data_IF_702527049514
#
_entry.id   IF_702527049514
#
_cell.length_a   1.000
_cell.length_b   1.000
_cell.length_c   1.000
_cell.angle_alpha   90.00
_cell.angle_beta   90.00
_cell.angle_gamma   90.00
#
_symmetry.space_group_name_H-M   'P 1'
#
loop_
_entity.id
_entity.type
_entity.pdbx_description
1 polymer ?
#
# COMPACT_ATOMS: atom_id res chain seq x y z
N UNK A 1 -20.32 39.07 6.16
CA UNK A 1 -19.01 38.13 6.73
C UNK A 1 -20.06 36.44 6.09
N UNK A 2 -19.68 35.84 4.95
CA UNK A 2 -19.49 34.80 4.68
C UNK A 2 -19.29 33.50 5.63
N UNK A 3 -20.12 33.10 6.38
CA UNK A 3 -19.67 31.70 7.26
C UNK A 3 -19.44 30.53 5.69
N UNK A 4 -18.29 30.38 5.70
CA UNK A 4 -17.71 29.31 5.36
C UNK A 4 -18.40 28.18 5.74
N UNK A 5 -19.31 27.49 5.11
CA UNK A 5 -19.87 26.13 5.10
C UNK A 5 -18.62 25.38 5.10
N UNK A 6 -18.08 24.54 6.16
CA UNK A 6 -16.97 23.51 5.56
C UNK A 6 -17.54 22.16 5.30
N UNK A 7 -17.67 22.11 4.21
CA UNK A 7 -18.37 21.47 3.43
C UNK A 7 -17.78 19.85 4.23
N UNK A 8 -18.44 18.84 4.25
CA UNK A 8 -18.36 17.43 4.99
C UNK A 8 -17.49 17.05 4.04
N UNK A 9 -16.20 17.10 3.51
CA UNK A 9 -15.54 15.98 2.84
C UNK A 9 -15.58 14.34 2.67
N UNK A 10 -16.22 13.76 2.13
CA UNK A 10 -15.77 12.43 2.05
C UNK A 10 -15.09 11.85 2.64
N UNK A 11 -15.30 10.60 3.27
CA UNK A 11 -13.53 10.29 3.83
C UNK A 11 -14.25 8.35 3.95
N UNK A 12 -13.70 7.66 2.77
CA UNK A 12 -14.12 6.42 2.65
C UNK A 12 -13.92 5.78 3.89
N UNK A 13 -15.11 4.98 4.07
CA UNK A 13 -15.32 4.06 5.60
C UNK A 13 -15.10 2.50 5.06
N UNK A 14 -13.84 2.29 5.51
CA UNK A 14 -13.12 1.35 5.13
C UNK A 14 -13.47 0.10 5.25
N UNK A 15 -14.56 -0.21 6.29
CA UNK A 15 -14.93 -1.85 6.64
C UNK A 15 -16.07 -1.41 5.85
N UNK A 16 -16.73 -0.81 4.89
CA UNK A 16 -17.65 -0.99 3.87
C UNK A 16 -17.37 -0.73 2.73
N UNK A 17 -15.96 -0.37 1.89
CA UNK A 17 -15.49 -0.24 0.98
C UNK A 17 -14.97 -1.86 0.46
N UNK A 18 -16.27 -2.10 -0.67
CA UNK A 18 -14.94 -3.27 -1.71
C UNK A 18 -14.35 -2.44 -2.22
N UNK A 19 -12.98 -3.29 -2.22
CA UNK A 19 -11.92 -3.19 -3.14
C UNK A 19 -12.46 -3.21 -4.66
N UNK A 20 -11.42 -2.66 -5.19
CA UNK A 20 -11.11 -3.03 -6.96
C UNK A 20 -9.46 -3.52 -6.88
N UNK A 21 -8.92 -4.40 -6.73
CA UNK A 21 -7.47 -4.08 -6.18
C UNK A 21 -6.69 -5.29 -7.38
N UNK A 22 -6.19 -4.45 -8.39
CA UNK A 22 -5.80 -5.37 -9.38
C UNK A 22 -3.74 -5.42 -9.34
N UNK A 23 -3.73 -6.73 -9.08
CA UNK A 23 -2.35 -7.30 -9.69
C UNK A 23 -1.84 -6.77 -10.94
N UNK A 24 -0.72 -6.30 -10.57
CA UNK A 24 0.40 -5.62 -11.33
C UNK A 24 1.80 -6.58 -11.51
N UNK A 25 2.01 -7.71 -10.91
CA UNK A 25 3.04 -8.88 -11.24
C UNK A 25 3.36 -9.74 -12.57
N UNK A 26 4.37 -8.94 -12.89
CA UNK A 26 4.44 -9.34 -14.06
C UNK A 26 3.42 -8.84 -15.45
N UNK A 27 4.23 -9.49 -16.76
CA UNK A 27 2.83 -9.24 -17.73
C UNK A 27 1.94 -9.98 -17.95
N UNK A 28 1.81 -10.94 -16.94
CA UNK A 28 0.51 -12.05 -17.37
C UNK A 28 -0.20 -11.97 -16.75
N UNK A 29 0.19 -11.49 -15.63
CA UNK A 29 -1.24 -11.44 -13.59
C UNK A 29 -1.77 -10.49 -14.38
N UNK A 30 -3.26 -10.26 -14.53
CA UNK A 30 -4.68 -9.43 -14.59
C UNK A 30 -5.49 -10.04 -13.69
N UNK A 31 -5.02 -10.49 -12.34
CA UNK A 31 -5.98 -10.90 -11.60
C UNK A 31 -6.78 -9.46 -10.84
N UNK A 32 -7.51 -9.54 -10.39
CA UNK A 32 -8.42 -8.42 -9.84
C UNK A 32 -8.99 -9.20 -8.62
N UNK A 33 -9.26 -8.86 -7.61
CA UNK A 33 -9.46 -9.21 -6.38
C UNK A 33 -10.31 -7.68 -5.57
N UNK A 34 -11.53 -8.36 -4.59
CA UNK A 34 -11.97 -7.01 -3.53
C UNK A 34 -11.97 -7.02 -2.09
N UNK A 35 -11.32 -8.22 -1.66
CA UNK A 35 -10.73 -8.36 -0.60
C UNK A 35 -9.65 -8.30 -0.41
N UNK A 36 -8.89 -7.67 0.71
CA UNK A 36 -7.27 -7.29 0.63
C UNK A 36 -6.53 -8.59 1.62
N UNK A 37 -6.95 -9.95 2.15
CA UNK A 37 -6.52 -10.84 2.52
C UNK A 37 -6.17 -11.52 1.20
N UNK A 38 -6.81 -12.11 0.60
CA UNK A 38 -7.23 -12.45 -1.12
C UNK A 38 -6.39 -12.10 -1.38
N UNK A 39 -6.05 -10.53 -1.47
CA UNK A 39 -5.35 -10.00 -2.20
C UNK A 39 -3.39 -10.31 -2.15
N UNK A 40 -3.29 -10.49 -0.35
CA UNK A 40 -1.95 -10.61 -0.32
C UNK A 40 -1.54 -11.83 -0.45
N UNK A 41 -2.84 -12.92 -0.14
CA UNK A 41 -2.33 -14.38 -0.36
C UNK A 41 -1.73 -14.20 -1.85
N UNK A 42 -2.91 -13.84 -2.55
CA UNK A 42 -2.26 -13.66 -4.36
C UNK A 42 -0.79 -13.36 -4.49
N UNK A 43 -0.63 -12.22 -3.60
CA UNK A 43 0.63 -11.70 -3.97
C UNK A 43 1.91 -13.00 -3.16
N UNK A 44 1.62 -13.61 -2.33
CA UNK A 44 2.25 -14.70 -1.68
C UNK A 44 2.64 -15.74 -2.69
N UNK A 45 1.89 -16.23 -3.09
CA UNK A 45 1.88 -17.03 -4.21
C UNK A 45 3.47 -16.80 -5.43
N UNK A 46 2.93 -15.08 -6.08
CA UNK A 46 3.65 -14.82 -6.33
C UNK A 46 5.32 -15.14 -6.07
N UNK A 47 5.57 -14.15 -4.32
CA UNK A 47 6.74 -14.28 -3.95
C UNK A 47 7.21 -15.81 -4.15
N UNK A 48 6.41 -16.83 -3.35
CA UNK A 48 6.76 -18.31 -3.02
C UNK A 48 7.41 -18.71 -4.51
N UNK A 49 7.06 -18.26 -5.99
CA UNK A 49 7.35 -18.85 -6.84
C UNK A 49 8.76 -18.42 -7.27
N UNK A 50 8.38 -16.90 -7.22
CA UNK A 50 9.91 -16.23 -7.64
C UNK A 50 10.97 -16.69 -7.03
N UNK A 51 10.44 -16.86 -5.22
CA UNK A 51 12.11 -17.31 -4.68
C UNK A 51 12.28 -18.48 -5.10
N UNK A 52 11.37 -19.47 -5.24
CA UNK A 52 11.85 -20.49 -5.05
C UNK A 52 12.48 -20.55 -6.27
N UNK A 53 12.28 -20.30 -7.91
CA UNK A 53 13.08 -20.18 -8.79
C UNK A 53 14.54 -19.11 -8.75
N UNK A 54 14.36 -18.34 -8.16
CA UNK A 54 15.39 -17.15 -7.88
C UNK A 54 16.38 -17.26 -6.67
N UNK A 55 16.19 -18.15 -5.74
CA UNK A 55 16.82 -18.14 -4.41
C UNK A 55 18.52 -18.09 -4.39
N UNK A 56 19.42 -18.49 -5.80
CA UNK A 56 19.91 -18.60 -5.45
C UNK A 56 20.95 -17.23 -6.70
N UNK A 57 20.26 -16.74 -7.04
CA UNK A 57 20.59 -15.60 -7.87
C UNK A 57 21.59 -13.91 -6.54
N UNK A 58 22.37 -13.28 -7.15
CA UNK A 58 22.67 -12.48 -5.78
C UNK A 58 22.17 -11.07 -6.26
N UNK A 59 20.71 -11.05 -7.40
CA UNK A 59 19.63 -10.06 -7.36
C UNK A 59 18.65 -10.24 -7.38
N UNK A 60 17.29 -9.61 -6.89
CA UNK A 60 16.36 -10.26 -6.94
C UNK A 60 15.27 -9.11 -7.48
N UNK A 61 14.94 -8.88 -8.84
CA UNK A 61 14.50 -8.19 -9.54
C UNK A 61 13.04 -8.06 -9.28
N UNK A 62 12.29 -7.07 -8.88
CA UNK A 62 11.15 -6.85 -9.02
C UNK A 62 10.19 -6.65 -10.12
N UNK A 63 9.07 -7.57 -10.24
CA UNK A 63 8.10 -7.91 -10.53
C UNK A 63 7.04 -7.05 -11.35
N UNK A 64 6.94 -6.17 -10.26
CA UNK A 64 5.41 -5.41 -10.63
C UNK A 64 5.80 -4.32 -11.47
N UNK A 65 5.11 -4.20 -12.41
CA UNK A 65 4.79 -3.04 -13.70
C UNK A 65 5.81 -1.97 -13.27
N UNK A 66 6.52 -1.56 -14.04
CA UNK A 66 6.73 0.07 -13.75
C UNK A 66 7.70 0.52 -12.77
N UNK A 67 7.67 -0.67 -11.94
CA UNK A 67 8.70 -0.65 -10.48
C UNK A 67 10.13 -0.07 -10.91
N UNK A 68 10.97 -1.36 -11.46
CA UNK A 68 12.31 -1.44 -11.59
C UNK A 68 13.37 -1.70 -10.66
N UNK A 69 12.33 -1.82 -9.33
CA UNK A 69 13.66 -2.11 -7.86
C UNK A 69 14.19 -2.98 -7.92
N UNK A 70 15.46 -3.68 -7.43
CA UNK A 70 16.42 -4.49 -7.63
C UNK A 70 17.15 -4.75 -5.67
N UNK A 71 17.08 -5.86 -5.70
CA UNK A 71 17.41 -6.25 -4.17
C UNK A 71 18.56 -7.13 -4.06
N UNK A 72 19.65 -6.91 -3.63
CA UNK A 72 20.91 -7.43 -3.35
C UNK A 72 20.98 -8.31 -2.15
N UNK A 73 21.07 -9.91 -2.09
CA UNK A 73 21.75 -10.25 -0.96
C UNK A 73 20.02 -11.06 0.03
N UNK A 74 19.37 -9.91 -0.07
CA UNK A 74 18.47 -9.52 1.07
C UNK A 74 16.97 -10.03 0.70
N UNK A 75 16.63 -11.05 0.74
CA UNK A 75 15.11 -11.73 0.54
C UNK A 75 14.31 -11.20 1.75
N UNK A 76 14.98 -10.88 2.56
CA UNK A 76 13.56 -9.74 4.02
C UNK A 76 13.40 -9.13 3.06
N UNK A 77 14.73 -8.10 2.63
CA UNK A 77 13.87 -6.63 1.89
C UNK A 77 13.12 -6.81 0.71
N UNK A 78 13.34 -7.72 0.26
CA UNK A 78 12.45 -8.28 -1.13
C UNK A 78 11.29 -8.31 -0.90
N UNK A 79 11.07 -9.22 -0.11
CA UNK A 79 9.71 -9.66 0.57
C UNK A 79 8.84 -8.81 0.67
N UNK A 80 9.67 -7.46 1.65
CA UNK A 80 8.60 -6.70 2.22
C UNK A 80 8.38 -5.78 1.27
N UNK A 81 9.68 -5.18 0.18
CA UNK A 81 9.49 -4.18 -1.12
C UNK A 81 8.27 -4.84 -1.47
N UNK A 82 7.92 -6.16 -2.04
CA UNK A 82 6.86 -6.45 -3.24
C UNK A 82 5.33 -6.74 -2.20
N UNK A 83 5.41 -7.00 -0.61
CA UNK A 83 3.99 -6.77 -0.35
C UNK A 83 3.26 -4.72 0.22
N UNK A 84 4.69 -4.53 -0.13
CA UNK A 84 4.32 -2.84 0.46
C UNK A 84 3.02 -2.09 -1.22
N UNK A 85 4.15 -2.96 -2.60
CA UNK A 85 3.36 -2.85 -3.78
C UNK A 85 1.31 -3.36 -3.70
N UNK A 86 1.48 -4.09 -2.30
CA UNK A 86 -0.32 -4.47 -1.93
C UNK A 86 -0.80 -3.28 -1.03
N UNK A 87 -0.27 -2.73 -0.48
CA UNK A 87 -0.18 -1.49 0.44
C UNK A 87 -0.18 -0.36 -0.71
N UNK A 88 0.49 -0.09 -1.53
CA UNK A 88 0.62 0.92 -2.33
C UNK A 88 -0.69 0.41 -3.45
N UNK A 89 -1.67 -0.32 -3.84
CA UNK A 89 -2.40 -0.41 -4.88
C UNK A 89 -4.08 -0.29 -3.62
N UNK A 90 -3.33 -0.54 -2.81
CA UNK A 90 -4.80 -0.01 -1.78
C UNK A 90 -4.71 1.70 -1.60
N UNK A 91 -3.59 2.18 -1.37
CA UNK A 91 -3.43 3.34 -1.52
C UNK A 91 -3.83 4.21 -2.61
N UNK A 92 -3.69 3.58 -4.35
CA UNK A 92 -4.16 4.21 -4.96
C UNK A 92 -5.57 4.38 -5.33
N UNK A 93 -6.57 3.07 -5.02
CA UNK A 93 -7.74 2.75 -4.79
C UNK A 93 -8.48 3.93 -4.16
N UNK A 94 -7.96 4.31 -2.48
CA UNK A 94 -8.69 4.87 -1.85
C UNK A 94 -8.47 6.04 -2.06
N UNK A 95 -7.24 6.72 -3.23
CA UNK A 95 -6.89 8.20 -3.23
C UNK A 95 -8.02 8.47 -3.83
N UNK A 96 -8.59 7.17 -5.43
CA UNK A 96 -8.83 7.41 -6.40
C UNK A 96 -10.33 7.59 -5.98
N UNK A 97 -10.70 6.65 -5.43
CA UNK A 97 -12.63 6.75 -4.40
C UNK A 97 -12.25 8.73 -4.13
N UNK A 98 -11.62 8.82 -3.29
CA UNK A 98 -11.32 9.89 -2.42
C UNK A 98 -12.30 11.18 -3.47
N UNK A 99 -11.23 11.16 -4.72
CA UNK A 99 -11.24 12.39 -5.16
C UNK A 99 -12.73 12.17 -6.55
N UNK A 100 -12.78 10.96 -6.74
CA UNK A 100 -13.74 10.39 -7.36
C UNK A 100 -15.79 11.31 -6.62
N UNK A 101 -15.29 11.02 -5.19
CA UNK A 101 -16.65 11.57 -4.83
C UNK A 101 -16.23 13.08 -4.56
N UNK A 102 -15.07 13.55 -3.83
CA UNK A 102 -14.78 14.66 -3.27
C UNK A 102 -14.67 15.90 -4.28
N UNK A 103 -14.53 15.34 -5.49
CA UNK A 103 -13.75 16.41 -6.49
C UNK A 103 -14.09 15.80 -8.07
N UNK A 104 -15.83 15.81 -8.08
CA UNK A 104 -15.68 15.25 -9.92
C UNK A 104 -15.44 15.61 -11.09
N UNK A 105 -14.81 16.60 -10.72
CA UNK A 105 -14.36 17.93 -11.29
C UNK A 105 -12.70 17.49 -11.66
N UNK A 106 -12.19 17.00 -10.54
CA UNK A 106 -10.61 17.08 -11.18
C UNK A 106 -10.47 16.38 -12.21
N UNK A 107 -9.67 16.98 -13.21
CA UNK A 107 -9.11 15.59 -14.51
C UNK A 107 -8.22 14.95 -13.93
N UNK A 108 -8.44 13.75 -15.13
CA UNK A 108 -7.50 12.58 -14.72
C UNK A 108 -6.01 12.92 -14.39
N UNK A 109 -5.00 11.89 -13.95
CA UNK A 109 -3.98 12.36 -13.40
C UNK A 109 -3.09 12.43 -15.03
N UNK A 110 -2.68 13.62 -15.33
CA UNK A 110 -1.71 13.68 -16.41
C UNK A 110 -0.62 13.45 -16.60
N UNK A 111 0.38 12.98 -15.44
CA UNK A 111 1.12 12.13 -15.48
C UNK A 111 1.55 10.89 -16.11
N UNK A 112 2.87 10.29 -16.92
CA UNK A 112 3.20 9.58 -16.90
C UNK A 112 2.89 8.07 -16.14
N UNK A 113 2.26 7.18 -16.52
CA UNK A 113 2.18 6.47 -16.14
C UNK A 113 3.60 5.13 -15.46
N UNK A 114 4.43 5.76 -16.46
CA UNK A 114 6.05 5.16 -15.62
C UNK A 114 6.23 4.97 -14.41
N UNK A 115 6.15 5.99 -13.87
CA UNK A 115 6.66 6.71 -12.24
C UNK A 115 5.13 6.24 -11.17
N UNK A 116 4.21 5.18 -11.90
CA UNK A 116 2.65 5.07 -10.97
C UNK A 116 3.20 4.20 -9.78
N UNK A 117 3.98 3.34 -10.11
CA UNK A 117 4.52 1.88 -9.08
C UNK A 117 5.72 2.51 -8.40
N UNK A 118 6.70 3.53 -8.53
CA UNK A 118 7.86 3.66 -7.69
C UNK A 118 7.50 3.74 -6.38
N UNK A 119 8.26 3.07 -5.16
CA UNK A 119 7.94 3.57 -3.97
C UNK A 119 9.20 3.27 -3.34
N UNK A 120 8.88 4.11 -2.39
CA UNK A 120 10.10 4.82 -1.94
C UNK A 120 11.15 3.39 -1.23
N UNK A 121 12.35 4.11 -0.87
CA UNK A 121 12.61 3.18 0.15
C UNK A 121 12.57 2.97 1.59
N UNK A 122 12.39 1.85 1.98
CA UNK A 122 11.84 1.24 2.56
C UNK A 122 12.77 0.63 3.93
N UNK A 123 12.77 0.81 5.39
CA UNK A 123 12.85 0.68 6.40
C UNK A 123 13.06 -0.51 6.83
N UNK A 124 14.20 -1.35 7.36
CA UNK A 124 14.52 -2.44 7.69
C UNK A 124 13.24 -3.23 8.49
N UNK A 125 12.43 -2.38 9.18
CA UNK A 125 11.02 -2.87 9.77
C UNK A 125 10.51 -1.48 9.88
N UNK A 126 9.22 -1.55 9.45
CA UNK A 126 8.37 -0.30 10.65
C UNK A 126 8.04 -0.39 12.03
N UNK A 127 8.98 0.68 12.37
CA UNK A 127 8.98 0.89 13.89
C UNK A 127 7.96 1.91 14.35
N UNK A 128 7.00 1.37 15.40
CA UNK A 128 5.80 2.44 15.73
C UNK A 128 6.55 3.78 16.68
N UNK A 129 6.23 4.87 16.24
CA UNK A 129 7.06 5.86 16.89
C UNK A 129 5.97 6.59 18.43
N UNK A 130 4.73 5.85 18.69
CA UNK A 130 3.95 6.88 19.41
C UNK A 130 4.22 6.51 20.94
N UNK A 131 4.47 7.74 21.71
CA UNK A 131 5.05 7.15 22.35
C UNK A 131 6.37 6.38 22.92
N UNK A 132 5.88 5.49 24.37
CA UNK A 132 6.70 4.26 23.97
C UNK A 132 6.36 2.86 23.68
N UNK A 133 5.07 3.14 22.80
CA UNK A 133 5.01 1.42 21.76
C UNK A 133 6.14 1.27 21.48
N UNK A 134 6.23 0.30 21.61
CA UNK A 134 7.74 -0.44 20.80
C UNK A 134 7.05 -1.94 19.76
N UNK A 135 5.66 -1.29 19.12
CA UNK A 135 5.63 -2.42 18.16
C UNK A 135 6.59 -1.79 17.39
N UNK A 136 6.59 -3.07 16.75
CA UNK A 136 7.42 -3.14 14.90
C UNK A 136 7.03 -4.21 14.01
N UNK A 137 6.55 -4.05 13.10
CA UNK A 137 6.79 -5.23 11.39
C UNK A 137 6.98 -4.74 10.65
N UNK A 138 7.10 -6.01 9.28
CA UNK A 138 7.32 -6.22 8.27
C UNK A 138 6.83 -5.50 7.19
N UNK A 139 5.42 -6.35 7.62
CA UNK A 139 4.18 -5.95 6.90
C UNK A 139 3.71 -4.48 6.70
N UNK A 140 3.71 -3.27 5.60
CA UNK A 140 3.06 -1.74 5.86
C UNK A 140 1.59 -2.23 6.45
N UNK A 141 0.98 -2.82 5.63
CA UNK A 141 -0.64 -2.89 6.37
C UNK A 141 -1.18 -3.18 7.77
N UNK A 142 -0.15 -4.07 8.06
CA UNK A 142 -0.37 -4.33 9.72
C UNK A 142 0.21 -2.93 10.43
N UNK A 143 1.34 -3.12 10.62
CA UNK A 143 1.70 -1.45 10.68
C UNK A 143 1.27 -0.26 10.93
N UNK A 144 0.28 -0.14 10.08
CA UNK A 144 -0.70 0.98 9.53
C UNK A 144 -1.95 0.71 9.82
N UNK A 145 -2.45 -0.41 10.20
CA UNK A 145 -3.66 -0.70 11.10
C UNK A 145 -3.40 -0.65 12.57
N UNK A 146 -2.46 -1.02 12.63
CA UNK A 146 -1.86 -0.33 14.55
C UNK A 146 -1.56 0.81 14.78
N UNK A 147 -0.89 1.46 13.71
CA UNK A 147 -0.62 2.97 14.11
C UNK A 147 -2.30 3.71 14.20
N UNK A 148 -3.34 3.14 13.21
CA UNK A 148 -4.52 3.46 13.59
C UNK A 148 -5.49 3.44 14.72
N UNK A 149 -5.09 2.08 15.37
CA UNK A 149 -5.63 1.99 16.93
C UNK A 149 -4.83 2.80 17.76
N UNK A 150 -3.62 3.76 17.54
CA UNK A 150 -3.57 4.90 18.48
C UNK A 150 -4.37 6.07 18.14
N UNK A 151 -4.60 6.11 16.77
CA UNK A 151 -5.17 6.92 16.62
C UNK A 151 -6.72 7.27 17.00
N UNK A 152 -7.05 6.27 16.94
CA UNK A 152 -8.20 5.95 17.25
C UNK A 152 -8.94 5.61 19.40
N UNK A 153 -7.64 5.13 19.80
CA UNK A 153 -7.34 4.96 21.06
C UNK A 153 -7.13 6.00 22.02
N UNK A 154 -7.04 7.45 21.56
CA UNK A 154 -6.61 8.79 22.26
C UNK A 154 -8.00 10.01 22.01
N UNK A 155 -8.84 9.54 23.08
CA UNK A 155 -9.64 10.82 23.43
C UNK A 155 -8.24 12.07 23.20
N UNK A 156 -8.89 12.87 22.46
CA UNK A 156 -8.57 14.46 22.77
C UNK A 156 -7.91 15.13 24.23
N UNK A 157 -6.98 14.99 24.57
CA UNK A 157 -6.65 14.69 26.09
C UNK A 157 -5.31 15.96 26.21
N UNK A 158 -5.23 17.05 24.65
CA UNK A 158 -4.17 18.21 25.02
C UNK A 158 -5.08 19.44 23.79
N UNK A 159 -5.91 19.96 24.62
CA UNK A 159 -6.58 21.30 24.27
C UNK A 159 -6.54 21.53 25.99
#
# INVERSE_FOLDING_TARGET
>A
MTTKRRLKRYIPNLSELEYDLQCEWGAECCVRLNDLKEFYRHLDEHLSNYINQYQQVPNLTCQWRNCGHVEEFDISSFIRHVQFHGFHTKLKYLGMKTCEHNHPNIPPCQKSSENRNIIPDLPVEFRCSWGDCQFTNSHAQLFYEHVNQHAGSDVCLWI
#
